data_IF_985189560034
#
_entry.id   IF_985189560034
#
_cell.length_a   1.000
_cell.length_b   1.000
_cell.length_c   1.000
_cell.angle_alpha   90.00
_cell.angle_beta   90.00
_cell.angle_gamma   90.00
#
_symmetry.space_group_name_H-M   'P 1'
#
loop_
_entity.id
_entity.type
_entity.pdbx_description
1 polymer ?
#
# COMPACT_ATOMS: atom_id res chain seq x y z
N UNK A 1 31.85 -40.29 -44.15
CA UNK A 1 31.72 -39.17 -44.48
C UNK A 1 30.38 -38.97 -44.41
N UNK A 2 30.54 -37.91 -43.68
CA UNK A 2 30.66 -36.46 -43.38
C UNK A 2 29.79 -35.75 -42.79
N UNK A 3 30.61 -35.04 -41.27
CA UNK A 3 29.92 -33.68 -40.54
C UNK A 3 29.31 -33.82 -39.62
N UNK A 4 29.48 -33.96 -38.54
CA UNK A 4 28.71 -32.74 -37.14
C UNK A 4 28.78 -31.54 -37.48
N UNK A 5 27.38 -30.90 -36.95
CA UNK A 5 27.35 -29.71 -37.28
C UNK A 5 27.48 -29.15 -35.39
N UNK A 6 27.88 -28.52 -35.09
CA UNK A 6 28.17 -27.97 -33.54
C UNK A 6 27.23 -27.29 -33.14
N UNK A 7 26.59 -26.65 -31.63
CA UNK A 7 25.79 -25.95 -31.48
C UNK A 7 26.10 -24.61 -30.85
N UNK A 8 25.02 -23.85 -31.64
CA UNK A 8 25.30 -22.10 -31.37
C UNK A 8 25.39 -21.91 -30.13
N UNK A 9 26.27 -21.63 -29.67
CA UNK A 9 26.33 -20.64 -28.08
C UNK A 9 25.46 -19.19 -28.32
N UNK A 10 24.49 -19.64 -27.65
CA UNK A 10 23.88 -18.03 -27.97
C UNK A 10 24.50 -17.25 -26.67
N UNK A 11 25.16 -16.58 -26.65
CA UNK A 11 26.08 -15.54 -25.32
C UNK A 11 24.22 -14.63 -25.66
N UNK A 12 23.85 -15.06 -23.92
CA UNK A 12 23.22 -14.07 -23.57
C UNK A 12 24.23 -12.58 -22.69
N UNK A 13 23.94 -11.77 -23.67
CA UNK A 13 24.68 -10.71 -22.90
C UNK A 13 23.75 -9.67 -21.82
N UNK A 14 23.82 -10.27 -20.62
CA UNK A 14 23.20 -9.45 -19.48
C UNK A 14 23.42 -7.99 -20.14
N UNK A 15 22.05 -7.37 -20.57
CA UNK A 15 22.27 -5.86 -20.33
C UNK A 15 21.66 -5.03 -19.16
N UNK A 16 22.50 -5.69 -17.88
CA UNK A 16 22.17 -4.74 -16.95
C UNK A 16 22.09 -2.85 -17.10
N UNK A 17 20.97 -2.89 -17.17
CA UNK A 17 20.64 -1.23 -17.18
C UNK A 17 20.05 -0.99 -16.28
N UNK A 18 21.55 -0.35 -15.31
CA UNK A 18 22.02 0.13 -14.28
C UNK A 18 20.78 1.62 -14.63
N UNK A 19 19.80 1.79 -13.85
CA UNK A 19 19.79 3.01 -14.27
C UNK A 19 20.33 4.29 -13.52
N UNK A 20 21.35 4.92 -14.24
CA UNK A 20 22.60 5.73 -13.57
C UNK A 20 21.29 7.19 -13.62
N UNK A 21 20.91 7.27 -12.85
CA UNK A 21 20.28 8.50 -11.86
C UNK A 21 21.02 9.33 -11.17
N UNK A 22 22.06 8.90 -10.95
CA UNK A 22 23.06 9.90 -10.03
C UNK A 22 24.32 10.39 -10.82
N UNK A 23 24.58 12.20 -10.68
CA UNK A 23 25.68 12.24 -11.21
C UNK A 23 25.33 13.74 -12.17
N UNK A 24 24.86 14.54 -11.64
CA UNK A 24 25.12 16.24 -11.70
C UNK A 24 24.69 17.03 -10.51
N UNK A 25 25.77 16.63 -9.52
CA UNK A 25 25.61 17.38 -8.12
C UNK A 25 26.63 17.66 -7.54
N UNK A 26 27.93 18.12 -8.07
CA UNK A 26 28.82 18.92 -7.84
C UNK A 26 29.32 20.07 -8.43
N UNK A 27 28.72 20.95 -7.78
CA UNK A 27 29.07 22.45 -7.37
C UNK A 27 29.03 23.24 -5.97
N UNK A 28 29.54 22.82 -5.34
CA UNK A 28 29.33 23.46 -3.97
C UNK A 28 29.72 24.64 -3.60
N UNK A 29 28.65 25.75 -3.36
CA UNK A 29 28.80 26.80 -2.46
C UNK A 29 27.97 26.55 -1.29
N UNK A 30 28.53 27.38 -0.55
CA UNK A 30 28.27 27.56 1.31
C UNK A 30 27.07 28.37 1.15
N UNK A 31 25.68 27.26 0.97
CA UNK A 31 24.58 27.97 1.48
C UNK A 31 24.51 27.61 2.99
N UNK A 32 23.33 28.11 3.28
CA UNK A 32 23.03 28.61 4.82
C UNK A 32 22.13 27.28 5.08
N UNK A 33 22.19 26.59 6.80
CA UNK A 33 21.48 25.58 6.72
C UNK A 33 19.63 25.54 6.70
N UNK A 34 19.49 26.81 6.62
CA UNK A 34 17.81 27.03 6.12
C UNK A 34 17.79 26.51 4.48
N UNK A 35 18.46 27.29 3.67
CA UNK A 35 18.89 26.96 2.53
C UNK A 35 18.72 25.88 2.38
N UNK A 36 19.75 25.03 2.72
CA UNK A 36 20.23 23.45 2.66
C UNK A 36 18.99 22.68 2.59
N UNK A 37 17.89 22.66 4.17
CA UNK A 37 16.91 22.20 4.29
C UNK A 37 15.71 22.33 3.05
N UNK A 38 15.48 23.46 2.85
CA UNK A 38 14.48 24.08 1.54
C UNK A 38 15.06 23.18 0.61
N UNK A 39 16.36 23.26 -0.20
CA UNK A 39 16.73 22.42 -1.06
C UNK A 39 16.37 20.96 -0.91
N UNK A 40 16.50 20.48 0.17
CA UNK A 40 16.70 18.96 0.46
C UNK A 40 15.04 18.87 0.35
N UNK A 41 14.41 19.28 0.64
CA UNK A 41 12.57 19.16 0.36
C UNK A 41 12.10 19.35 -1.03
N UNK A 42 13.11 20.52 -1.78
CA UNK A 42 12.31 21.00 -3.22
C UNK A 42 12.84 19.53 -3.94
N UNK A 43 13.58 19.11 -3.54
CA UNK A 43 14.49 17.70 -4.20
C UNK A 43 14.33 15.92 -3.95
N UNK A 44 13.48 16.07 -2.86
CA UNK A 44 12.27 15.10 -2.63
C UNK A 44 11.05 15.28 -3.13
N UNK A 45 10.39 16.32 -2.63
CA UNK A 45 9.14 16.51 -4.15
C UNK A 45 9.10 16.07 -5.20
N UNK A 46 10.53 16.66 -5.99
CA UNK A 46 10.54 16.49 -7.56
C UNK A 46 10.64 14.84 -7.71
N UNK A 47 11.74 14.38 -6.56
CA UNK A 47 11.79 12.84 -7.08
C UNK A 47 10.44 12.28 -6.84
N UNK A 48 9.78 12.38 -5.58
CA UNK A 48 8.49 11.76 -5.60
C UNK A 48 7.43 12.13 -6.70
N UNK A 49 7.52 13.21 -7.30
CA UNK A 49 6.41 13.52 -9.01
C UNK A 49 7.23 12.39 -9.89
N UNK A 50 8.36 12.61 -10.28
CA UNK A 50 9.41 11.91 -11.01
C UNK A 50 8.74 10.08 -11.14
N UNK A 51 8.77 9.72 -9.88
CA UNK A 51 8.79 8.50 -9.58
C UNK A 51 6.91 8.00 -9.35
N UNK A 52 5.79 9.26 -9.34
CA UNK A 52 5.03 9.10 -10.01
C UNK A 52 4.30 9.06 -11.37
N UNK A 53 5.54 9.79 -11.92
CA UNK A 53 5.18 10.35 -13.28
C UNK A 53 5.65 9.19 -14.47
N UNK A 54 6.67 8.25 -13.29
CA UNK A 54 7.54 6.64 -14.34
C UNK A 54 5.99 5.58 -14.01
N UNK A 55 5.54 6.02 -13.04
CA UNK A 55 4.53 4.79 -12.66
C UNK A 55 3.14 5.03 -13.39
N UNK A 56 3.19 5.87 -14.31
CA UNK A 56 2.01 6.45 -15.21
C UNK A 56 1.00 7.56 -14.40
N UNK A 57 1.46 7.97 -13.12
CA UNK A 57 0.66 8.60 -12.51
C UNK A 57 0.82 10.05 -11.82
N UNK A 58 -0.52 10.67 -11.93
CA UNK A 58 -0.66 11.88 -11.67
C UNK A 58 -1.57 12.20 -10.63
N UNK A 59 -0.61 13.36 -9.63
CA UNK A 59 -1.40 14.00 -8.55
C UNK A 59 -2.89 14.69 -8.67
N UNK A 60 -3.41 14.62 -7.96
CA UNK A 60 -4.73 14.95 -7.76
C UNK A 60 -5.14 15.86 -6.37
N UNK A 61 -6.43 16.72 -6.10
CA UNK A 61 -6.96 17.19 -4.82
C UNK A 61 -8.65 17.07 -5.29
N UNK A 62 -8.74 16.24 -4.28
CA UNK A 62 -10.30 16.53 -4.56
C UNK A 62 -10.58 16.55 -2.86
N UNK A 63 -11.72 17.74 -2.58
CA UNK A 63 -12.57 18.47 -1.75
C UNK A 63 -13.60 17.31 -1.22
N UNK A 64 -13.85 16.93 -0.22
CA UNK A 64 -15.46 15.51 0.20
C UNK A 64 -15.16 16.20 1.74
N UNK A 65 -16.22 16.91 1.93
CA UNK A 65 -16.94 17.50 3.15
C UNK A 65 -15.88 18.41 3.50
N UNK A 66 -15.00 17.98 5.15
CA UNK A 66 -14.15 18.72 5.52
C UNK A 66 -12.51 18.07 5.47
N UNK A 67 -12.44 17.12 4.52
CA UNK A 67 -11.19 16.69 3.91
C UNK A 67 -10.75 16.74 2.88
N UNK A 68 -9.83 17.44 2.51
CA UNK A 68 -9.11 17.73 1.01
C UNK A 68 -8.05 16.51 0.70
N UNK A 69 -8.65 15.49 -0.22
CA UNK A 69 -7.68 14.40 -0.28
C UNK A 69 -6.81 15.03 -1.08
N UNK A 70 -5.71 14.14 -0.80
CA UNK A 70 -4.76 14.40 -2.16
C UNK A 70 -4.45 12.78 -2.90
N UNK A 71 -4.65 12.68 -3.97
CA UNK A 71 -4.12 11.19 -4.82
C UNK A 71 -3.89 11.34 -5.82
N UNK A 72 -3.01 10.04 -6.27
CA UNK A 72 -2.90 9.50 -7.48
C UNK A 72 -3.63 8.98 -8.24
N UNK A 73 -3.75 9.54 -9.12
CA UNK A 73 -4.30 8.85 -11.03
C UNK A 73 -3.87 8.63 -12.33
N UNK A 74 -4.07 7.52 -12.42
CA UNK A 74 -3.56 6.88 -13.56
C UNK A 74 -4.23 5.73 -14.66
N UNK A 75 -4.09 5.67 -15.82
CA UNK A 75 -4.48 4.55 -16.65
C UNK A 75 -6.11 5.56 -17.42
N UNK A 76 -6.69 4.86 -17.94
CA UNK A 76 -7.87 5.45 -18.33
C UNK A 76 -9.30 4.90 -17.70
N UNK A 77 -9.86 6.41 -17.38
CA UNK A 77 -11.49 5.71 -16.51
C UNK A 77 -11.95 5.13 -17.48
N UNK A 78 -11.79 4.67 -18.75
CA UNK A 78 -12.54 3.85 -18.69
C UNK A 78 -12.49 2.55 -18.86
N UNK A 79 -11.34 2.42 -18.42
CA UNK A 79 -10.83 0.38 -17.70
C UNK A 79 -11.14 0.14 -16.14
N UNK A 80 -11.20 -0.88 -15.71
CA UNK A 80 -11.98 -1.35 -14.45
C UNK A 80 -10.95 -0.80 -13.29
N UNK A 81 -11.77 -0.34 -12.31
CA UNK A 81 -10.71 0.64 -11.47
C UNK A 81 -9.97 -0.36 -9.98
N UNK A 82 -9.12 0.20 -9.89
CA UNK A 82 -8.21 -0.27 -8.75
C UNK A 82 -8.30 0.75 -7.92
N UNK A 83 -8.40 0.68 -6.64
CA UNK A 83 -8.51 1.62 -5.49
C UNK A 83 -6.98 0.55 -4.60
N UNK A 84 -6.14 1.33 -4.83
CA UNK A 84 -4.79 0.68 -3.64
C UNK A 84 -4.72 1.87 -2.37
N UNK A 85 -4.93 1.44 -1.35
CA UNK A 85 -4.70 1.79 0.29
C UNK A 85 -3.73 1.60 1.26
N UNK A 86 -2.66 2.26 1.74
CA UNK A 86 -1.52 2.29 1.88
C UNK A 86 -1.69 2.03 3.42
N UNK A 87 -0.80 1.91 4.05
CA UNK A 87 -0.84 1.29 6.05
C UNK A 87 -0.20 2.47 6.58
N UNK A 88 -0.73 2.33 7.78
CA UNK A 88 -0.26 3.31 8.79
C UNK A 88 1.15 3.89 8.44
N UNK A 89 1.47 5.03 8.99
CA UNK A 89 2.64 6.01 8.47
C UNK A 89 2.86 5.77 6.88
N UNK A 90 2.29 5.36 6.37
CA UNK A 90 2.63 5.54 4.60
C UNK A 90 1.82 6.76 3.91
N UNK A 91 2.22 6.77 2.35
CA UNK A 91 1.20 7.38 1.85
C UNK A 91 0.78 7.02 0.49
N UNK A 92 0.23 7.48 -0.58
CA UNK A 92 -0.17 7.06 -2.07
C UNK A 92 1.19 6.20 -2.82
N UNK A 93 2.25 7.12 -2.36
CA UNK A 93 3.64 6.60 -2.95
C UNK A 93 4.21 5.16 -2.71
N UNK A 94 3.69 5.00 -1.46
CA UNK A 94 4.43 3.29 -1.21
C UNK A 94 3.77 2.40 -2.60
N UNK A 95 2.64 2.52 -3.66
CA UNK A 95 2.09 1.77 -4.52
C UNK A 95 2.59 2.61 -5.74
N UNK A 96 3.62 2.81 -5.61
CA UNK A 96 3.87 3.50 -7.12
C UNK A 96 4.67 2.66 -8.11
N UNK A 97 5.56 1.84 -7.30
CA UNK A 97 6.03 0.19 -7.86
C UNK A 97 5.19 -0.43 -8.39
N UNK A 98 4.18 -1.00 -7.62
CA UNK A 98 2.99 -1.76 -8.16
C UNK A 98 1.98 -0.67 -9.10
N UNK A 99 1.82 -0.12 -8.58
CA UNK A 99 1.07 0.83 -9.99
C UNK A 99 1.65 1.08 -11.48
N UNK A 100 2.75 0.99 -11.20
CA UNK A 100 3.55 1.28 -13.30
C UNK A 100 3.42 -0.26 -13.69
N UNK A 101 3.13 -1.23 -13.18
CA UNK A 101 2.38 -2.36 -13.51
C UNK A 101 1.03 -2.45 -14.05
N UNK A 102 0.36 -1.72 -14.09
CA UNK A 102 -1.32 -1.78 -13.69
C UNK A 102 -1.77 -0.64 -14.45
N UNK A 103 -1.19 0.59 -14.41
CA UNK A 103 -1.85 2.26 -14.76
C UNK A 103 -2.15 1.59 -16.37
N UNK A 104 -1.12 0.44 -16.98
CA UNK A 104 -1.57 0.50 -18.60
C UNK A 104 -2.81 -0.19 -18.93
N UNK A 105 -3.25 -1.40 -17.80
CA UNK A 105 -4.30 -1.60 -18.06
C UNK A 105 -5.92 -1.72 -16.94
N UNK A 106 -5.53 -0.85 -15.91
CA UNK A 106 -6.78 -0.20 -15.30
C UNK A 106 -6.70 1.31 -14.90
N UNK A 107 -7.30 1.58 -14.32
CA UNK A 107 -7.81 3.09 -14.14
C UNK A 107 -7.29 2.93 -12.62
N UNK A 108 -6.24 3.49 -12.27
CA UNK A 108 -5.47 3.26 -10.77
C UNK A 108 -6.00 4.24 -10.02
N UNK A 109 -6.51 4.87 -9.02
CA UNK A 109 -6.82 5.52 -7.65
C UNK A 109 -5.65 5.07 -6.29
N UNK A 110 -4.82 5.98 -5.68
CA UNK A 110 -4.67 5.85 -4.42
C UNK A 110 -4.39 7.36 -3.69
N UNK A 111 -5.38 7.19 -2.99
CA UNK A 111 -5.14 8.57 -1.95
C UNK A 111 -4.75 7.97 -0.90
N UNK A 112 -4.32 9.37 -0.52
CA UNK A 112 -3.56 9.48 1.15
C UNK A 112 -4.57 9.63 1.89
N UNK A 113 -4.74 8.47 2.99
CA UNK A 113 -5.37 8.46 3.95
C UNK A 113 -5.14 9.31 5.23
N UNK A 114 -6.54 10.29 5.26
CA UNK A 114 -6.84 11.03 6.51
C UNK A 114 -5.47 11.17 7.29
N UNK A 115 -4.89 11.87 7.58
CA UNK A 115 -3.54 11.67 8.67
C UNK A 115 -2.46 11.71 7.99
N UNK A 116 -2.11 11.22 6.49
CA UNK A 116 -0.98 10.85 6.21
C UNK A 116 -0.92 11.29 4.95
N UNK A 117 0.06 11.20 3.86
CA UNK A 117 0.77 11.94 3.04
C UNK A 117 0.61 13.13 2.75
N UNK A 118 -0.22 13.99 1.79
CA UNK A 118 -0.50 15.30 1.49
C UNK A 118 -2.13 15.35 1.64
N UNK A 119 -2.57 14.39 2.40
CA UNK A 119 -4.48 14.63 2.39
C UNK A 119 -4.62 15.73 4.19
N UNK A 120 -5.32 16.95 3.72
CA UNK A 120 -5.26 17.78 4.68
C UNK A 120 -6.93 17.89 5.56
N UNK A 121 -6.75 17.28 6.92
CA UNK A 121 -8.02 16.83 7.74
C UNK A 121 -8.47 18.44 8.40
N UNK A 122 -9.57 18.50 8.73
CA UNK A 122 -9.85 19.25 10.16
C UNK A 122 -9.30 18.73 11.60
N UNK A 123 -9.30 19.33 12.48
CA UNK A 123 -8.21 19.06 13.77
C UNK A 123 -9.20 17.93 14.29
N UNK A 124 -10.53 17.94 14.13
CA UNK A 124 -11.62 16.93 15.36
C UNK A 124 -11.75 15.80 14.68
N UNK A 125 -11.07 15.11 13.41
CA UNK A 125 -11.21 13.61 12.52
C UNK A 125 -11.02 13.11 13.77
N UNK A 126 -12.16 11.65 13.80
CA UNK A 126 -12.07 10.21 13.77
C UNK A 126 -11.51 9.89 12.88
N UNK A 127 -10.10 9.34 13.46
CA UNK A 127 -9.01 8.34 12.80
C UNK A 127 -9.12 6.47 13.01
N UNK A 128 -10.42 6.53 13.56
CA UNK A 128 -10.92 4.85 13.59
C UNK A 128 -11.29 4.19 12.34
N UNK A 129 -10.90 2.85 12.20
CA UNK A 129 -10.55 1.75 11.27
C UNK A 129 -12.21 2.13 10.64
N UNK A 130 -13.50 2.84 11.02
CA UNK A 130 -14.76 2.37 10.40
C UNK A 130 -14.76 3.93 10.11
N UNK A 131 -14.84 4.61 10.56
CA UNK A 131 -15.30 6.09 10.15
C UNK A 131 -14.13 6.18 8.96
N UNK A 132 -12.77 5.97 8.74
CA UNK A 132 -11.70 5.95 7.61
C UNK A 132 -12.40 5.17 6.14
N UNK A 133 -13.09 4.10 7.35
CA UNK A 133 -13.77 3.30 5.81
C UNK A 133 -14.88 4.06 4.99
N UNK A 134 -15.73 4.78 5.93
CA UNK A 134 -16.37 5.54 5.63
C UNK A 134 -15.98 6.80 4.92
N UNK A 135 -15.14 7.43 4.99
CA UNK A 135 -14.43 9.02 4.60
C UNK A 135 -13.93 8.07 3.11
N UNK A 136 -13.40 7.20 2.87
CA UNK A 136 -13.09 6.73 1.72
C UNK A 136 -14.03 6.58 0.84
N UNK A 137 -15.10 5.78 1.49
CA UNK A 137 -16.48 5.42 0.37
C UNK A 137 -16.62 6.67 -0.21
N UNK A 138 -17.17 7.78 0.87
CA UNK A 138 -17.12 9.27 0.49
C UNK A 138 -16.06 10.07 -0.63
N UNK A 139 -14.98 9.28 -0.73
CA UNK A 139 -14.27 10.12 -1.83
C UNK A 139 -14.37 9.60 -2.66
N UNK A 140 -14.61 7.77 -3.03
CA UNK A 140 -15.26 7.28 -3.80
C UNK A 140 -16.12 7.86 -4.93
N UNK A 141 -17.27 7.52 -3.72
CA UNK A 141 -18.41 8.42 -4.77
C UNK A 141 -18.50 9.94 -5.15
N UNK A 142 -17.56 10.73 -4.46
CA UNK A 142 -17.05 12.29 -4.91
C UNK A 142 -16.27 11.91 -5.85
N UNK A 143 -15.41 11.14 -6.13
CA UNK A 143 -14.41 10.98 -7.63
C UNK A 143 -14.97 10.37 -8.34
N UNK A 144 -16.31 9.70 -8.29
CA UNK A 144 -16.97 9.40 -9.72
C UNK A 144 -16.80 7.90 -10.02
N UNK A 145 -16.23 7.17 -9.53
CA UNK A 145 -15.62 5.90 -9.28
C UNK A 145 -16.61 5.13 -10.56
N UNK A 146 -16.87 4.60 -10.90
CA UNK A 146 -18.16 3.72 -11.66
C UNK A 146 -17.87 2.40 -11.21
N UNK A 147 -18.75 1.74 -10.90
CA UNK A 147 -19.03 0.00 -10.76
C UNK A 147 -18.51 -0.18 -9.68
N UNK A 148 -18.56 -1.89 -9.23
CA UNK A 148 -17.73 -2.53 -8.86
C UNK A 148 -15.78 -2.01 -8.66
N UNK A 149 -15.39 -1.93 -7.54
CA UNK A 149 -14.02 -1.46 -7.96
C UNK A 149 -13.51 -2.51 -7.11
N UNK A 150 -12.10 -2.93 -7.90
CA UNK A 150 -10.94 -3.79 -7.15
C UNK A 150 -10.33 -2.94 -6.36
N UNK A 151 -10.38 -3.04 -4.90
CA UNK A 151 -9.48 -2.84 -3.54
C UNK A 151 -8.46 -3.62 -3.30
N UNK A 152 -7.02 -3.01 -2.86
CA UNK A 152 -6.12 -3.39 -2.38
C UNK A 152 -5.76 -2.81 -1.20
N UNK A 153 -5.38 -3.15 -0.32
CA UNK A 153 -5.16 -2.77 0.80
C UNK A 153 -3.91 -3.18 1.40
N UNK A 154 -2.56 -2.50 2.12
CA UNK A 154 -1.36 -2.83 2.43
C UNK A 154 -2.20 -2.64 4.48
N UNK A 155 -1.52 -3.44 5.15
CA UNK A 155 -1.72 -3.31 6.92
C UNK A 155 -2.88 -2.42 7.06
N UNK A 156 -2.76 -1.16 7.51
CA UNK A 156 -3.88 -0.44 7.81
C UNK A 156 -4.90 -0.54 6.45
N UNK A 157 -4.10 -0.02 5.78
CA UNK A 157 -5.26 -0.20 4.93
C UNK A 157 -6.17 -1.22 3.98
N UNK A 158 -5.64 -2.67 4.31
CA UNK A 158 -6.12 -4.04 4.37
C UNK A 158 -7.05 -4.19 5.36
N UNK A 159 -6.98 -3.47 6.65
CA UNK A 159 -8.10 -3.42 7.50
C UNK A 159 -9.59 -2.88 7.21
N UNK A 160 -8.99 -1.29 6.26
CA UNK A 160 -10.36 -0.54 5.64
C UNK A 160 -10.85 -1.10 4.43
N UNK A 161 -10.07 -1.94 3.70
CA UNK A 161 -10.26 -2.59 2.30
C UNK A 161 -11.10 -3.46 2.88
N UNK A 162 -11.23 -4.30 4.39
CA UNK A 162 -12.33 -5.23 5.13
C UNK A 162 -13.70 -4.61 5.26
N UNK A 163 -13.47 -3.25 5.85
CA UNK A 163 -14.39 -2.69 6.27
C UNK A 163 -15.18 -2.60 5.10
N UNK A 164 -14.46 -1.37 4.23
CA UNK A 164 -15.42 -1.24 3.04
C UNK A 164 -16.40 -2.47 2.21
N UNK A 165 -15.64 -3.24 2.12
CA UNK A 165 -16.26 -4.87 1.47
C UNK A 165 -16.89 -5.21 2.09
N UNK A 166 -16.95 -5.01 3.33
CA UNK A 166 -18.03 -6.04 4.10
C UNK A 166 -19.58 -4.95 4.22
N UNK A 167 -18.90 -3.62 4.41
CA UNK A 167 -20.10 -2.70 4.64
C UNK A 167 -20.90 -2.61 3.23
N UNK A 168 -20.38 -2.76 1.95
CA UNK A 168 -20.35 -2.32 0.84
C UNK A 168 -20.19 -3.01 -0.59
N UNK A 169 -20.82 -4.48 0.05
CA UNK A 169 -20.28 -5.73 -1.00
C UNK A 169 -20.51 -5.30 -2.47
N UNK A 170 -21.95 -4.67 -2.53
CA UNK A 170 -22.19 -4.27 -4.23
C UNK A 170 -20.91 -3.53 -4.77
N UNK A 171 -20.30 -2.32 -4.08
CA UNK A 171 -19.40 -1.74 -4.74
C UNK A 171 -17.67 -2.41 -5.04
N UNK A 172 -17.81 -3.68 -4.39
CA UNK A 172 -16.62 -4.31 -4.03
C UNK A 172 -16.47 -5.19 -5.18
N UNK A 173 -15.50 -5.25 -6.46
CA UNK A 173 -15.32 -6.50 -7.36
C UNK A 173 -14.72 -7.37 -6.90
N UNK A 174 -13.47 -7.01 -6.26
CA UNK A 174 -12.23 -8.05 -5.30
C UNK A 174 -11.51 -7.27 -5.17
N UNK A 175 -10.98 -8.29 -3.63
CA UNK A 175 -10.00 -7.82 -2.70
C UNK A 175 -8.47 -8.46 -2.87
N UNK A 176 -7.40 -7.29 -2.79
CA UNK A 176 -6.35 -7.90 -2.54
C UNK A 176 -5.26 -7.28 -1.20
N UNK A 177 -4.90 -8.30 -0.64
CA UNK A 177 -4.83 -7.94 1.18
C UNK A 177 -3.40 -8.42 1.45
N UNK A 178 -2.72 -7.01 1.50
CA UNK A 178 -0.95 -7.50 1.80
C UNK A 178 -0.80 -7.30 3.28
N UNK A 179 -0.53 -7.97 3.38
CA UNK A 179 0.09 -8.28 5.75
C UNK A 179 -0.93 -7.07 6.02
N UNK A 180 -2.23 -7.59 5.84
CA UNK A 180 -3.27 -6.99 6.36
C UNK A 180 -3.98 -6.90 7.68
N UNK A 181 -4.04 -5.91 8.21
CA UNK A 181 -4.27 -5.60 9.51
C UNK A 181 -6.25 -6.32 9.98
N UNK A 182 -6.18 -6.05 10.63
CA UNK A 182 -7.41 -6.80 11.43
C UNK A 182 -7.09 -7.10 12.88
N UNK A 183 -8.13 -7.69 13.21
CA UNK A 183 -8.28 -8.23 14.72
C UNK A 183 -8.28 -9.89 14.65
N UNK A 184 -7.24 -10.53 14.66
CA UNK A 184 -6.84 -11.98 14.71
C UNK A 184 -6.80 -12.74 16.19
N UNK A 185 -6.76 -14.46 16.36
CA UNK A 185 -6.73 -15.08 17.34
C UNK A 185 -5.69 -15.52 17.40
N UNK A 186 -5.17 -15.44 16.11
CA UNK A 186 -3.34 -15.86 15.54
C UNK A 186 -2.38 -15.04 15.48
N UNK A 187 -2.75 -13.50 16.38
CA UNK A 187 -2.30 -12.60 16.78
C UNK A 187 -0.94 -12.98 17.56
N UNK A 188 0.33 -13.07 17.11
CA UNK A 188 1.50 -13.91 17.66
C UNK A 188 2.63 -12.36 18.13
N UNK A 189 2.79 -11.60 17.06
CA UNK A 189 3.70 -10.19 17.52
C UNK A 189 3.28 -9.40 18.44
N UNK A 190 4.30 -8.84 19.20
CA UNK A 190 4.15 -7.49 20.57
C UNK A 190 3.06 -7.12 20.14
N UNK A 191 3.40 -6.67 18.53
CA UNK A 191 2.54 -5.37 18.08
C UNK A 191 0.59 -5.82 18.25
N UNK A 192 0.71 -6.86 18.16
CA UNK A 192 -0.91 -7.48 17.97
C UNK A 192 -1.59 -7.83 18.90
N UNK A 193 -0.67 -8.51 20.10
CA UNK A 193 -0.58 -8.97 21.53
C UNK A 193 -1.08 -7.45 22.68
N UNK A 194 -0.33 -6.60 21.96
CA UNK A 194 -0.26 -5.29 23.05
C UNK A 194 -0.16 -4.04 21.80
N UNK A 195 -1.21 -3.89 21.39
CA UNK A 195 -1.32 -2.88 20.74
C UNK A 195 -0.33 -1.11 20.93
N UNK A 196 -0.53 -0.97 21.89
CA UNK A 196 0.32 -0.13 23.15
C UNK A 196 2.06 0.25 22.59
N UNK A 197 2.52 -0.73 21.90
CA UNK A 197 4.21 -1.14 21.12
C UNK A 197 3.56 -0.62 19.84
N UNK A 198 2.87 -0.18 19.14
CA UNK A 198 2.62 0.84 18.13
C UNK A 198 2.72 1.96 17.92
N UNK A 199 3.27 2.71 19.17
CA UNK A 199 3.40 3.80 19.60
C UNK A 199 5.50 4.15 19.23
N UNK A 200 5.96 2.03 19.03
CA UNK A 200 7.23 2.26 19.20
C UNK A 200 7.88 2.49 17.16
N UNK A 201 6.60 2.45 16.55
CA UNK A 201 6.59 2.21 15.12
C UNK A 201 6.09 3.69 14.77
N UNK A 202 6.15 4.77 15.41
CA UNK A 202 5.65 6.37 15.33
C UNK A 202 7.19 7.00 15.19
N UNK A 203 8.01 7.47 14.03
CA UNK A 203 8.71 8.67 13.55
C UNK A 203 8.50 9.59 14.32
N UNK A 204 8.67 10.06 15.24
CA UNK A 204 9.27 11.77 16.09
C UNK A 204 10.29 12.23 16.41
N UNK A 205 11.16 11.60 15.85
CA UNK A 205 12.72 12.55 16.14
C UNK A 205 13.33 11.55 15.43
N UNK A 206 14.71 12.51 15.39
CA UNK A 206 15.60 11.74 14.56
C UNK A 206 16.37 10.22 15.07
N UNK A 207 16.34 9.22 13.66
CA UNK A 207 16.78 8.19 14.13
C UNK A 207 15.70 6.69 14.01
N UNK A 208 14.41 7.62 14.15
CA UNK A 208 12.90 6.60 14.34
C UNK A 208 12.70 6.24 13.33
N UNK A 209 12.93 6.58 12.17
CA UNK A 209 12.64 6.01 10.55
C UNK A 209 13.60 4.68 10.98
N UNK A 210 14.63 4.99 10.94
CA UNK A 210 15.85 3.76 10.66
C UNK A 210 15.45 2.69 11.57
N UNK A 211 14.74 3.02 12.50
CA UNK A 211 14.17 1.78 13.66
C UNK A 211 12.64 1.26 13.17
N UNK A 212 11.89 2.31 12.31
CA UNK A 212 10.30 1.64 11.40
C UNK A 212 10.77 1.10 10.21
N UNK A 213 11.90 1.26 10.28
CA UNK A 213 12.60 0.19 8.80
C UNK A 213 13.17 -0.85 8.93
N UNK A 214 13.86 -1.29 9.95
CA UNK A 214 14.31 -2.63 11.09
C UNK A 214 13.21 -3.39 11.07
N UNK A 215 11.75 -2.86 11.73
CA UNK A 215 11.07 -3.75 11.70
C UNK A 215 9.99 -4.04 10.72
N UNK A 216 10.08 -3.26 9.82
CA UNK A 216 8.69 -3.47 9.07
C UNK A 216 9.27 -4.36 7.69
N UNK A 217 11.10 -3.85 7.29
CA UNK A 217 11.82 -4.31 6.21
C UNK A 217 12.46 -5.70 6.46
N UNK A 218 12.33 -6.50 6.01
CA UNK A 218 13.25 -8.01 5.83
C UNK A 218 14.48 -7.38 5.11
N UNK A 219 14.41 -7.19 4.04
CA UNK A 219 15.12 -7.06 2.54
C UNK A 219 14.87 -5.52 1.99
N UNK A 220 15.25 -4.27 2.80
CA UNK A 220 15.11 -3.59 2.54
C UNK A 220 15.82 -2.51 0.89
N UNK A 221 14.79 -1.88 -0.01
CA UNK A 221 15.73 -1.18 -1.02
C UNK A 221 16.72 -1.01 -1.10
N UNK A 222 17.91 -0.05 -1.58
CA UNK A 222 19.02 0.86 -1.47
C UNK A 222 17.86 2.03 -1.60
N UNK A 223 17.91 2.66 -0.67
CA UNK A 223 17.30 4.60 -0.37
C UNK A 223 18.48 5.05 -0.26
N UNK A 224 18.91 6.30 -1.32
CA UNK A 224 19.73 7.42 -0.77
C UNK A 224 19.43 7.97 0.47
N UNK A 225 20.75 8.30 0.91
CA UNK A 225 20.63 8.98 2.36
C UNK A 225 20.05 10.38 2.33
N UNK A 226 20.00 11.05 1.21
CA UNK A 226 19.03 11.95 1.35
C UNK A 226 17.19 12.02 1.16
N UNK A 227 17.11 10.59 0.90
CA UNK A 227 15.74 10.61 0.51
C UNK A 227 15.42 10.15 1.63
N UNK A 228 15.94 9.18 2.64
CA UNK A 228 15.83 8.62 3.95
C UNK A 228 15.83 10.02 4.86
N UNK A 229 16.47 11.00 4.91
CA UNK A 229 16.41 12.17 5.56
C UNK A 229 15.65 13.23 5.84
N UNK A 230 15.17 13.24 4.20
CA UNK A 230 13.64 13.86 3.83
C UNK A 230 12.05 13.31 4.45
N UNK A 231 12.01 12.10 3.78
CA UNK A 231 11.42 10.84 4.47
C UNK A 231 11.02 10.83 5.91
N UNK A 232 12.67 10.93 6.56
CA UNK A 232 12.13 10.84 8.09
C UNK A 232 11.67 12.44 8.56
N UNK A 233 11.80 13.42 8.31
CA UNK A 233 11.52 15.05 8.31
C UNK A 233 10.38 14.89 8.23
N UNK A 234 9.50 14.51 7.18
CA UNK A 234 8.32 14.72 6.57
C UNK A 234 7.29 13.50 7.82
N UNK A 235 8.01 12.82 8.26
CA UNK A 235 7.41 11.84 9.13
C UNK A 235 7.30 12.31 10.96
N UNK A 236 8.52 13.03 10.91
CA UNK A 236 8.51 14.06 12.44
C UNK A 236 7.58 15.03 12.17
N UNK A 237 7.16 15.90 11.29
CA UNK A 237 6.36 16.63 10.66
C UNK A 237 4.74 16.03 11.17
N UNK A 238 4.55 15.09 10.50
CA UNK A 238 3.29 14.28 10.57
C UNK A 238 2.95 13.46 12.10
N UNK A 239 3.98 13.20 12.95
CA UNK A 239 4.04 12.35 13.91
C UNK A 239 2.71 12.85 15.24
N UNK A 240 2.40 14.05 14.81
CA UNK A 240 1.13 14.05 15.92
C UNK A 240 -0.13 13.54 15.24
N UNK A 241 -0.20 13.35 14.49
CA UNK A 241 -1.82 13.22 13.47
C UNK A 241 -1.58 11.62 13.23
N UNK A 242 0.13 11.51 13.10
CA UNK A 242 0.11 9.50 13.31
C UNK A 242 -0.22 9.04 14.47
N UNK A 243 0.49 9.70 15.97
CA UNK A 243 0.01 9.45 17.17
C UNK A 243 -1.87 9.07 17.32
N UNK A 244 -2.43 10.07 16.58
CA UNK A 244 -3.99 10.23 17.16
C UNK A 244 -4.50 8.80 16.45
N UNK A 245 -4.05 8.91 15.32
CA UNK A 245 -4.44 7.19 14.70
C UNK A 245 -3.71 6.19 15.32
N UNK A 246 -2.74 6.12 15.65
CA UNK A 246 -2.09 4.68 16.65
C UNK A 246 -2.80 4.67 17.83
N UNK A 247 -3.46 5.84 18.64
CA UNK A 247 -4.04 6.30 19.63
C UNK A 247 -6.05 5.30 19.96
N UNK A 248 -5.99 5.87 18.43
CA UNK A 248 -7.56 5.08 17.98
C UNK A 248 -7.32 3.77 17.32
N UNK A 249 -6.05 3.19 17.07
CA UNK A 249 -5.71 1.81 16.64
C UNK A 249 -5.59 0.89 18.24
N UNK A 250 -5.48 1.75 19.11
CA UNK A 250 -5.26 0.82 20.12
C UNK A 250 -6.92 0.97 21.06
N UNK A 251 -7.53 2.04 20.73
CA UNK A 251 -8.88 1.82 21.25
C UNK A 251 -9.80 1.02 21.10
N UNK A 252 -9.26 0.70 19.32
CA UNK A 252 -10.23 0.03 18.65
C UNK A 252 -10.06 -1.52 19.44
N UNK A 253 -9.08 -2.31 19.66
CA UNK A 253 -9.05 -3.58 19.87
C UNK A 253 -9.10 -3.62 21.66
N UNK A 254 -9.64 -2.20 22.12
CA UNK A 254 -10.68 -2.81 22.96
C UNK A 254 -12.18 -2.93 23.13
N UNK A 255 -12.47 -2.48 21.98
CA UNK A 255 -14.01 -2.69 21.69
C UNK A 255 -14.03 -3.77 20.65
N UNK A 256 -13.32 -4.10 19.86
CA UNK A 256 -13.84 -5.17 18.78
C UNK A 256 -13.03 -6.42 19.31
N UNK A 257 -13.63 -7.41 19.21
CA UNK A 257 -12.70 -8.27 19.49
C UNK A 257 -12.55 -9.68 17.82
N UNK A 258 -11.48 -10.60 17.84
CA UNK A 258 -12.12 -11.67 16.84
C UNK A 258 -12.96 -12.25 16.47
N UNK A 259 -14.03 -11.87 17.48
CA UNK A 259 -15.34 -12.56 17.11
C UNK A 259 -16.05 -12.01 15.89
N UNK A 260 -16.09 -10.40 16.39
CA UNK A 260 -17.25 -9.26 15.94
C UNK A 260 -16.06 -8.97 14.80
N UNK A 261 -15.04 -9.00 14.79
CA UNK A 261 -14.02 -9.09 13.45
C UNK A 261 -14.82 -10.17 12.50
N UNK A 262 -14.61 -11.19 12.67
CA UNK A 262 -15.02 -12.98 12.16
C UNK A 262 -16.71 -12.59 11.63
N UNK A 263 -17.47 -12.10 12.43
CA UNK A 263 -18.80 -11.79 11.95
C UNK A 263 -18.51 -10.44 10.43
N UNK A 264 -17.70 -9.85 10.93
CA UNK A 264 -17.84 -8.57 9.73
C UNK A 264 -16.92 -9.29 8.49
N UNK A 265 -16.03 -10.00 8.36
CA UNK A 265 -15.41 -11.08 7.47
C UNK A 265 -16.07 -11.57 6.40
N UNK A 266 -17.03 -12.39 6.72
CA UNK A 266 -17.91 -13.75 6.57
C UNK A 266 -19.13 -12.88 6.03
N UNK A 267 -19.78 -11.90 5.88
CA UNK A 267 -20.30 -10.94 5.02
C UNK A 267 -19.09 -10.57 3.86
N UNK A 268 -18.30 -10.53 3.43
CA UNK A 268 -17.74 -10.39 2.03
C UNK A 268 -17.48 -11.59 0.97
N UNK A 269 -18.32 -11.38 0.00
CA UNK A 269 -18.60 -12.59 -0.99
C UNK A 269 -17.43 -12.35 -1.96
N UNK A 270 -16.63 -10.57 -2.13
CA UNK A 270 -15.66 -10.51 -3.03
C UNK A 270 -14.23 -11.68 -3.02
N UNK A 271 -14.22 -12.17 -4.38
CA UNK A 271 -13.18 -12.95 -4.31
C UNK A 271 -11.94 -12.18 -3.56
N UNK A 272 -11.16 -13.02 -3.24
CA UNK A 272 -10.01 -12.50 -2.27
C UNK A 272 -8.76 -13.27 -2.76
N UNK A 273 -7.81 -12.32 -2.75
CA UNK A 273 -6.08 -12.75 -2.82
C UNK A 273 -5.47 -12.12 -1.77
N UNK A 274 -4.74 -12.81 -0.89
CA UNK A 274 -4.19 -12.65 0.25
C UNK A 274 -2.37 -12.96 -0.26
N UNK A 275 -1.64 -12.22 0.82
CA UNK A 275 -0.03 -12.16 -0.30
C UNK A 275 0.09 -11.80 1.58
N UNK A 276 1.52 -12.55 1.64
CA UNK A 276 2.10 -12.21 2.69
C UNK A 276 3.65 -12.20 3.16
N UNK A 277 4.45 -11.31 3.67
CA UNK A 277 5.98 -11.79 4.11
C UNK A 277 6.22 -12.74 4.89
N UNK A 278 6.76 -13.40 4.94
CA UNK A 278 6.97 -14.49 5.73
C UNK A 278 7.73 -14.03 6.74
N UNK A 279 8.77 -12.96 6.81
CA UNK A 279 9.23 -12.36 7.88
C UNK A 279 8.71 -11.20 8.67
N UNK A 280 7.32 -10.89 8.37
CA UNK A 280 6.88 -9.58 8.66
C UNK A 280 6.63 -10.34 10.62
N UNK A 281 7.13 -9.00 11.00
CA UNK A 281 7.39 -8.57 12.51
C UNK A 281 6.18 -7.89 12.71
N UNK A 282 5.37 -7.26 12.35
CA UNK A 282 4.46 -6.48 12.41
C UNK A 282 3.08 -7.49 12.87
N UNK A 283 2.85 -7.88 12.06
CA UNK A 283 1.59 -8.32 11.65
C UNK A 283 2.08 -10.22 11.33
N UNK A 284 1.91 -11.39 12.33
CA UNK A 284 2.51 -12.43 12.05
C UNK A 284 1.61 -13.41 10.60
N UNK A 285 2.54 -13.88 9.71
CA UNK A 285 2.23 -14.61 8.74
C UNK A 285 0.96 -15.66 8.94
N UNK A 286 0.83 -16.26 10.21
CA UNK A 286 -0.65 -17.56 10.32
C UNK A 286 -1.53 -16.52 10.46
N UNK A 287 -1.47 -15.30 9.92
CA UNK A 287 -3.11 -14.12 10.38
C UNK A 287 -3.41 -14.46 8.70
N UNK A 288 -2.94 -14.87 7.62
CA UNK A 288 -2.83 -14.74 6.31
C UNK A 288 -3.79 -16.46 6.35
N UNK A 289 -2.99 -17.24 6.82
CA UNK A 289 -4.17 -18.90 6.95
C UNK A 289 -5.57 -18.36 7.85
N UNK A 290 -5.56 -17.65 8.70
CA UNK A 290 -6.92 -17.36 9.25
C UNK A 290 -7.83 -16.45 8.86
N UNK A 291 -7.49 -15.24 7.59
CA UNK A 291 -8.03 -14.43 7.25
C UNK A 291 -8.70 -15.51 5.61
N UNK A 292 -7.89 -16.38 5.44
CA UNK A 292 -8.44 -17.35 4.41
C UNK A 292 -9.61 -18.36 4.94
N UNK A 293 -9.60 -18.63 6.18
CA UNK A 293 -10.78 -19.49 6.98
C UNK A 293 -12.19 -18.68 6.81
N UNK A 294 -11.56 -17.44 7.35
CA UNK A 294 -12.68 -16.54 7.34
C UNK A 294 -13.45 -15.81 6.34
N UNK A 295 -12.71 -15.83 5.19
CA UNK A 295 -12.78 -15.16 3.59
C UNK A 295 -13.71 -15.94 3.12
N UNK A 296 -15.00 -16.29 2.80
CA UNK A 296 -15.22 -17.41 2.02
C UNK A 296 -14.67 -17.52 0.60
N UNK A 297 -14.84 -16.50 -0.65
CA UNK A 297 -14.13 -16.53 -1.72
C UNK A 297 -12.41 -16.08 -1.57
N UNK A 298 -11.97 -16.42 -0.70
CA UNK A 298 -10.66 -16.32 -0.74
C UNK A 298 -9.38 -17.45 -1.54
N UNK A 299 -8.63 -16.65 -1.98
CA UNK A 299 -8.00 -17.75 -2.58
C UNK A 299 -6.57 -18.70 -1.39
N UNK A 300 -5.73 -19.39 -1.43
CA UNK A 300 -4.81 -19.49 -0.85
C UNK A 300 -3.76 -18.74 -0.86
N UNK A 301 -3.48 -18.29 0.49
CA UNK A 301 -2.08 -16.93 0.77
C UNK A 301 -0.91 -17.56 -0.15
N UNK A 302 -0.58 -16.57 -0.26
CA UNK A 302 0.82 -16.33 -0.74
C UNK A 302 1.55 -15.57 -0.14
N UNK A 303 2.50 -16.60 0.37
CA UNK A 303 3.59 -16.26 1.29
C UNK A 303 4.94 -15.84 0.54
N UNK A 304 5.38 -14.88 0.71
CA UNK A 304 6.68 -14.37 0.21
C UNK A 304 8.34 -15.02 0.76
N UNK A 305 8.86 -15.48 0.78
CA UNK A 305 9.97 -16.03 1.59
C UNK A 305 10.50 -14.80 1.16
N UNK A 306 11.28 -14.29 2.51
CA UNK A 306 12.30 -13.73 2.77
C UNK A 306 11.97 -12.12 2.91
N UNK A 307 10.61 -11.83 2.81
CA UNK A 307 9.77 -10.73 3.12
C UNK A 307 9.34 -10.22 3.98
N UNK A 308 9.52 -8.37 4.73
CA UNK A 308 9.03 -8.54 5.62
C UNK A 308 7.75 -8.04 5.54
N UNK A 309 7.36 -7.00 6.28
CA UNK A 309 5.60 -6.16 6.55
C UNK A 309 5.22 -5.44 5.03
N UNK A 310 6.58 -5.43 4.45
CA UNK A 310 6.52 -4.28 3.14
C UNK A 310 6.48 -4.87 1.67
N UNK A 311 5.92 -5.93 1.42
CA UNK A 311 6.20 -6.40 0.17
C UNK A 311 5.62 -5.73 -0.84
N UNK A 312 5.12 -4.74 -1.22
CA UNK A 312 4.83 -3.41 -2.38
C UNK A 312 6.20 -2.90 -2.36
N UNK A 313 6.76 -2.91 -1.88
CA UNK A 313 8.13 -2.28 -1.66
C UNK A 313 9.89 -3.15 -1.66
N UNK A 314 9.32 -4.33 -0.87
CA UNK A 314 10.52 -5.01 -1.00
C UNK A 314 10.54 -5.95 -2.24
N UNK A 315 9.47 -6.25 -2.69
CA UNK A 315 9.35 -8.20 -3.79
C UNK A 315 8.27 -7.12 -4.62
N UNK A 316 7.86 -5.79 -5.62
CA UNK A 316 7.26 -5.57 -5.76
C UNK A 316 6.47 -6.33 -7.19
N UNK A 317 7.55 -6.90 -7.80
CA UNK A 317 7.68 -7.91 -9.20
C UNK A 317 6.99 -8.99 -8.43
N UNK A 318 6.96 -9.62 -7.54
CA UNK A 318 6.74 -10.70 -6.80
C UNK A 318 4.76 -10.64 -6.62
N UNK A 319 4.46 -9.31 -5.94
CA UNK A 319 3.55 -8.81 -5.52
C UNK A 319 2.56 -8.68 -6.96
N UNK A 320 2.93 -8.37 -8.02
CA UNK A 320 2.67 -8.14 -9.66
C UNK A 320 2.88 -9.42 -9.87
N UNK A 321 3.52 -10.72 -10.03
CA UNK A 321 3.20 -11.89 -10.59
C UNK A 321 1.80 -12.35 -10.24
N UNK A 322 1.70 -12.29 -8.84
CA UNK A 322 0.50 -12.92 -8.46
C UNK A 322 -0.79 -12.34 -8.55
N UNK A 323 -0.85 -10.29 -8.27
CA UNK A 323 -1.63 -9.87 -8.26
C UNK A 323 -2.39 -9.66 -9.88
N UNK A 324 -1.78 -9.44 -10.83
CA UNK A 324 -2.10 -9.64 -12.81
C UNK A 324 -2.86 -10.97 -12.91
N UNK A 325 -2.42 -11.56 -12.38
CA UNK A 325 -3.20 -12.94 -12.73
C UNK A 325 -4.69 -13.28 -12.61
N UNK A 326 -4.63 -12.92 -10.88
CA UNK A 326 -5.69 -13.01 -10.41
C UNK A 326 -7.19 -11.51 -10.54
N UNK A 327 -6.47 -10.40 -10.97
CA UNK A 327 -7.15 -9.64 -11.41
C UNK A 327 -7.95 -10.27 -12.93
N UNK A 328 -6.88 -10.45 -13.66
CA UNK A 328 -7.76 -10.80 -14.87
C UNK A 328 -8.47 -12.11 -14.41
N UNK A 329 -8.36 -13.08 -14.00
CA UNK A 329 -9.56 -14.52 -13.42
C UNK A 329 -10.27 -13.53 -12.80
N UNK A 330 -10.63 -12.41 -12.43
CA UNK A 330 -11.94 -11.86 -11.97
C UNK A 330 -13.12 -11.29 -12.87
N UNK A 331 -11.97 -10.96 -13.82
CA UNK A 331 -12.81 -10.10 -15.33
C UNK A 331 -13.19 -10.84 -15.86
N UNK A 332 -12.92 -12.29 -16.09
CA UNK A 332 -13.00 -13.14 -17.25
C UNK A 332 -14.09 -14.07 -17.03
N UNK A 333 -14.17 -14.17 -15.47
CA UNK A 333 -15.21 -14.85 -14.43
C UNK A 333 -16.71 -14.18 -14.71
N UNK A 334 -16.65 -12.74 -14.72
CA UNK A 334 -17.75 -11.82 -14.68
C UNK A 334 -18.35 -11.98 -16.71
N UNK A 335 -17.41 -12.10 -17.31
CA UNK A 335 -17.75 -12.10 -18.98
C UNK A 335 -18.65 -13.42 -19.03
N UNK A 336 -18.85 -14.17 -18.44
CA UNK A 336 -19.01 -15.20 -18.45
C UNK A 336 -20.63 -15.78 -17.83
N UNK A 337 -20.60 -14.34 -16.69
CA UNK A 337 -22.05 -14.50 -16.21
C UNK A 337 -22.87 -13.82 -16.57
N UNK A 338 -22.39 -12.91 -17.24
CA UNK A 338 -23.21 -11.81 -18.59
C UNK A 338 -23.57 -12.13 -19.84
N UNK A 339 -23.16 -13.17 -20.30
CA UNK A 339 -23.23 -13.75 -21.77
C UNK A 339 -24.56 -15.40 -21.46
N UNK A 340 -24.92 -15.27 -20.01
CA UNK A 340 -25.99 -16.73 -20.17
C UNK A 340 -27.38 -15.81 -20.34
N UNK A 341 -27.81 -16.43 -21.14
CA UNK A 341 -29.46 -15.44 -21.33
C UNK A 341 -30.76 -16.27 -20.30
#
# INVERSE_FOLDING_TARGET
>A
MTRLSAPIKASMKKTATALTLACSLLSVMSISQAQAADNIDVSFQTILQQERNWAGLQSKSLKVGDITWSYSEGGSSTKPTLLLIHGLAGSRDNWNRVAHYLTTNYHVIIPDLPGSGETIVSHDLDYSVPNLAEKLRRFVEAANLKGPIHIAGHSLGGSIALLYAGQYPFETKSLFLVDSGGIFRSANTIYLKDPTYLKQLLVSKKGDFNYLLKQTMFNPPFIPKEFLQAQEKLMINQASQTQKLVDQLIALNKVYTPDSFAVLTKTIDAPTLILWGKQDKIINVEVANELKRLLKNAQPPVILENVGHMPILEAEQLVIQQYVPFLLKVETNQSSKTTTP
#
